data_IF_161748628557
#
_entry.id   IF_161748628557
#
_cell.length_a   1.000
_cell.length_b   1.000
_cell.length_c   1.000
_cell.angle_alpha   90.00
_cell.angle_beta   90.00
_cell.angle_gamma   90.00
#
_symmetry.space_group_name_H-M   'P 1'
#
loop_
_entity.id
_entity.type
_entity.pdbx_description
1 polymer ?
#
# COMPACT_ATOMS: atom_id res chain seq x y z
N UNK A 1 -40.52 11.47 -32.13
CA UNK A 1 -40.32 10.71 -33.70
C UNK A 1 -39.27 10.23 -33.46
N UNK A 2 -39.65 9.18 -32.95
CA UNK A 2 -38.66 7.39 -33.13
C UNK A 2 -37.21 7.59 -32.98
N UNK A 3 -36.53 6.57 -32.39
CA UNK A 3 -37.42 4.57 -32.41
C UNK A 3 -36.23 3.89 -31.17
N UNK A 4 -37.23 3.41 -30.25
CA UNK A 4 -36.49 1.88 -30.04
C UNK A 4 -34.57 1.44 -30.58
N UNK A 5 -33.78 1.08 -29.45
CA UNK A 5 -33.14 -0.51 -30.12
C UNK A 5 -33.35 -1.42 -28.76
N UNK A 6 -33.60 -2.45 -29.18
CA UNK A 6 -34.19 -3.68 -28.15
C UNK A 6 -32.61 -4.43 -27.57
N UNK A 7 -33.07 -4.66 -26.27
CA UNK A 7 -32.39 -5.93 -25.49
C UNK A 7 -32.30 -6.77 -26.28
N UNK A 8 -31.38 -7.77 -26.54
CA UNK A 8 -31.41 -9.29 -26.49
C UNK A 8 -30.19 -9.86 -25.50
N UNK A 9 -31.03 -10.47 -24.79
CA UNK A 9 -30.35 -11.77 -23.40
C UNK A 9 -30.25 -12.98 -24.46
N UNK A 10 -28.92 -13.21 -24.09
CA UNK A 10 -28.21 -14.53 -24.79
C UNK A 10 -28.82 -15.67 -23.42
N UNK A 11 -29.95 -16.69 -23.57
CA UNK A 11 -30.25 -17.33 -22.57
C UNK A 11 -29.33 -18.56 -22.59
N UNK A 12 -28.40 -19.15 -22.09
CA UNK A 12 -27.74 -20.36 -22.36
C UNK A 12 -29.30 -21.16 -22.26
N UNK A 13 -29.24 -21.98 -22.88
CA UNK A 13 -29.79 -23.41 -22.63
C UNK A 13 -28.93 -24.83 -22.32
N UNK A 14 -29.31 -25.21 -20.96
CA UNK A 14 -28.70 -26.38 -20.70
C UNK A 14 -29.74 -27.45 -21.37
N UNK A 15 -29.02 -28.54 -22.21
CA UNK A 15 -29.61 -29.69 -23.06
C UNK A 15 -28.97 -30.52 -21.97
N UNK A 16 -29.70 -30.92 -21.24
CA UNK A 16 -29.53 -32.40 -20.57
C UNK A 16 -29.86 -33.76 -21.12
N UNK A 17 -28.94 -34.20 -21.71
CA UNK A 17 -29.53 -36.16 -22.03
C UNK A 17 -29.17 -37.04 -21.36
N UNK A 18 -30.16 -37.77 -20.85
CA UNK A 18 -29.63 -38.81 -20.34
C UNK A 18 -29.73 -39.81 -21.59
N UNK A 19 -28.81 -40.84 -21.97
CA UNK A 19 -28.83 -42.35 -22.07
C UNK A 19 -28.22 -43.34 -21.46
N UNK A 20 -29.26 -44.15 -21.14
CA UNK A 20 -28.87 -45.09 -20.39
C UNK A 20 -28.75 -46.43 -21.45
N UNK A 21 -27.35 -46.98 -21.15
CA UNK A 21 -27.60 -48.53 -21.74
C UNK A 21 -26.34 -48.92 -21.38
N UNK A 22 -26.52 -50.48 -20.70
CA UNK A 22 -25.93 -51.65 -19.87
C UNK A 22 -24.58 -51.69 -20.38
N UNK A 23 -23.65 -52.25 -19.05
CA UNK A 23 -23.24 -53.59 -19.24
C UNK A 23 -21.42 -53.27 -19.59
N UNK A 24 -20.35 -53.55 -18.45
CA UNK A 24 -19.02 -53.79 -18.32
C UNK A 24 -18.10 -52.73 -17.54
N UNK A 25 -18.26 -53.25 -16.37
CA UNK A 25 -16.65 -51.82 -16.22
C UNK A 25 -15.19 -52.96 -16.37
N UNK A 26 -14.73 -51.62 -17.19
CA UNK A 26 -13.11 -52.24 -17.50
C UNK A 26 -12.29 -51.50 -16.98
N UNK A 27 -11.59 -51.83 -15.86
CA UNK A 27 -11.01 -50.83 -15.23
C UNK A 27 -9.61 -50.64 -16.22
N UNK A 28 -10.05 -49.58 -16.36
CA UNK A 28 -8.47 -48.66 -17.31
C UNK A 28 -7.88 -47.77 -16.15
N UNK A 29 -6.53 -48.73 -15.75
CA UNK A 29 -5.78 -47.67 -15.39
C UNK A 29 -5.57 -46.64 -16.01
N UNK A 30 -5.62 -45.05 -15.00
CA UNK A 30 -5.05 -43.91 -15.66
C UNK A 30 -3.91 -44.16 -15.29
N UNK A 31 -3.15 -44.04 -16.29
CA UNK A 31 -1.28 -43.76 -15.92
C UNK A 31 -1.34 -42.23 -15.81
N UNK A 32 -1.09 -41.82 -14.36
CA UNK A 32 -1.23 -40.20 -13.60
C UNK A 32 -0.11 -40.23 -14.72
N UNK A 33 -0.57 -38.77 -15.50
CA UNK A 33 0.25 -37.87 -15.87
C UNK A 33 0.58 -36.86 -14.52
N UNK A 34 1.82 -37.34 -14.26
CA UNK A 34 2.89 -36.55 -13.40
C UNK A 34 2.56 -34.95 -13.15
N UNK A 35 1.90 -34.09 -13.26
CA UNK A 35 1.63 -32.51 -13.37
C UNK A 35 3.15 -32.32 -12.71
N UNK A 36 3.96 -32.30 -12.99
CA UNK A 36 5.40 -31.65 -12.72
C UNK A 36 5.12 -29.95 -12.93
N UNK A 37 3.93 -29.34 -11.87
CA UNK A 37 4.13 -28.37 -11.80
C UNK A 37 5.19 -27.98 -11.06
N UNK A 38 6.39 -27.52 -11.43
CA UNK A 38 7.25 -26.75 -11.10
C UNK A 38 7.29 -25.55 -10.45
N UNK A 39 6.99 -25.37 -8.80
CA UNK A 39 7.20 -24.37 -7.93
C UNK A 39 7.49 -23.22 -8.87
N UNK A 40 6.76 -22.41 -9.37
CA UNK A 40 7.31 -20.99 -10.05
C UNK A 40 8.43 -20.74 -9.48
N UNK A 41 9.59 -20.58 -9.55
CA UNK A 41 10.74 -19.76 -8.46
C UNK A 41 10.32 -18.76 -8.61
N UNK A 42 10.00 -18.06 -6.76
CA UNK A 42 9.64 -16.72 -6.57
C UNK A 42 10.72 -15.55 -6.91
N UNK A 43 10.20 -14.62 -7.87
CA UNK A 43 11.57 -13.54 -8.51
C UNK A 43 10.33 -12.36 -8.59
N UNK A 44 10.79 -11.24 -8.07
CA UNK A 44 9.93 -9.81 -8.08
C UNK A 44 10.90 -9.04 -8.37
N UNK A 45 10.37 -7.65 -9.41
CA UNK A 45 10.39 -6.70 -10.12
C UNK A 45 10.10 -5.88 -9.21
N UNK A 46 11.22 -4.72 -8.89
CA UNK A 46 10.76 -3.61 -7.74
C UNK A 46 10.98 -2.32 -8.64
N UNK A 47 9.66 -1.63 -8.87
CA UNK A 47 9.92 -0.56 -8.99
C UNK A 47 10.21 0.62 -7.53
N UNK A 48 10.98 1.64 -7.93
CA UNK A 48 11.23 2.87 -6.80
C UNK A 48 12.79 2.27 -6.05
N UNK A 49 13.47 2.01 -6.49
CA UNK A 49 14.71 1.62 -6.22
C UNK A 49 15.39 2.43 -5.07
N UNK A 50 15.53 4.23 -5.78
CA UNK A 50 15.67 5.33 -5.34
C UNK A 50 14.87 5.80 -3.92
N UNK A 51 13.81 5.01 -3.84
CA UNK A 51 12.63 5.47 -2.70
C UNK A 51 13.02 4.76 -1.56
N UNK A 52 12.80 5.21 -0.41
CA UNK A 52 12.53 4.77 1.31
C UNK A 52 12.26 3.24 1.21
N UNK A 53 10.69 2.83 0.92
CA UNK A 53 10.21 2.11 0.65
C UNK A 53 10.78 0.53 -0.40
N UNK A 54 11.13 0.96 -1.80
CA UNK A 54 11.77 0.28 -2.53
C UNK A 54 12.70 -0.01 -2.20
N UNK A 55 14.02 0.50 -1.25
CA UNK A 55 15.33 0.45 -1.39
C UNK A 55 14.96 -0.45 0.39
N UNK A 56 14.24 -0.69 1.18
CA UNK A 56 13.79 -1.51 2.22
C UNK A 56 13.28 -3.16 1.61
N UNK A 57 12.91 -3.28 0.17
CA UNK A 57 11.83 -3.99 -0.09
C UNK A 57 12.97 -5.26 -0.49
N UNK A 58 14.20 -4.50 -1.17
CA UNK A 58 15.33 -4.97 -2.25
C UNK A 58 16.09 -5.49 -0.80
N UNK A 59 16.26 -4.69 0.29
CA UNK A 59 17.23 -5.31 1.39
C UNK A 59 16.47 -6.28 2.15
N UNK A 60 15.29 -6.50 2.03
CA UNK A 60 14.63 -7.21 2.96
C UNK A 60 14.44 -8.69 2.00
N UNK A 61 14.61 -8.76 0.83
CA UNK A 61 14.52 -9.65 -0.40
C UNK A 61 15.98 -10.29 -0.30
N UNK A 62 17.56 -9.41 0.05
CA UNK A 62 18.47 -9.92 0.17
C UNK A 62 18.29 -10.59 1.46
N UNK A 63 18.07 -10.08 2.28
CA UNK A 63 18.02 -10.82 3.55
C UNK A 63 17.44 -12.54 3.87
N UNK A 64 16.05 -12.36 3.15
CA UNK A 64 15.36 -13.54 3.00
C UNK A 64 15.56 -14.73 1.76
N UNK A 65 16.51 -14.15 1.11
CA UNK A 65 17.19 -15.23 -0.06
C UNK A 65 16.05 -15.20 -1.39
N UNK A 66 15.01 -14.27 -1.46
CA UNK A 66 14.01 -13.92 -2.46
C UNK A 66 14.93 -13.48 -3.30
N UNK A 67 14.93 -14.09 -4.70
CA UNK A 67 15.57 -13.49 -6.09
C UNK A 67 14.97 -12.02 -6.19
N UNK A 68 15.51 -11.03 -6.55
CA UNK A 68 14.57 -9.78 -7.17
C UNK A 68 15.81 -8.75 -7.88
N UNK A 69 15.07 -8.18 -8.86
CA UNK A 69 15.52 -6.92 -9.63
C UNK A 69 14.73 -5.92 -9.56
N UNK A 70 15.78 -5.05 -9.64
CA UNK A 70 15.20 -3.18 -9.80
C UNK A 70 15.10 -3.18 -11.39
N UNK A 71 13.32 -2.77 -11.12
CA UNK A 71 13.20 -2.12 -12.92
C UNK A 71 13.87 -0.23 -13.45
N UNK A 72 14.35 -0.66 -14.49
CA UNK A 72 15.06 0.61 -14.67
C UNK A 72 14.18 1.42 -15.62
N UNK A 73 13.08 1.18 -16.03
CA UNK A 73 11.88 1.76 -16.95
C UNK A 73 11.04 2.98 -16.19
N UNK A 74 10.80 3.69 -17.00
CA UNK A 74 10.00 4.91 -16.27
C UNK A 74 8.57 4.12 -15.87
N UNK A 75 7.64 4.35 -15.29
CA UNK A 75 6.21 3.87 -15.11
C UNK A 75 5.60 4.45 -15.97
N UNK A 76 5.52 5.36 -16.66
CA UNK A 76 4.63 5.96 -17.99
C UNK A 76 5.43 5.39 -19.11
N UNK A 77 6.09 5.04 -19.31
CA UNK A 77 7.07 4.41 -20.37
C UNK A 77 6.72 3.19 -20.44
N UNK A 78 5.48 2.48 -21.33
CA UNK A 78 5.05 1.39 -21.64
C UNK A 78 6.19 0.24 -22.15
N UNK A 79 6.53 0.75 -23.29
CA UNK A 79 7.59 -0.18 -23.82
C UNK A 79 8.92 -0.51 -22.83
N UNK A 80 9.72 0.45 -21.72
CA UNK A 80 10.24 0.28 -21.05
C UNK A 80 10.04 -0.94 -19.96
N UNK A 81 8.69 -0.89 -19.36
CA UNK A 81 8.27 -1.94 -18.27
C UNK A 81 8.15 -3.14 -19.32
N UNK A 82 7.74 -2.94 -20.41
CA UNK A 82 7.61 -4.37 -20.80
C UNK A 82 8.83 -4.85 -21.17
N UNK A 83 9.76 -4.15 -21.45
CA UNK A 83 10.84 -4.63 -21.48
C UNK A 83 11.93 -5.28 -20.46
N UNK A 84 11.82 -4.62 -19.05
CA UNK A 84 11.98 -5.16 -17.74
C UNK A 84 11.32 -6.09 -17.86
N UNK A 85 9.99 -6.45 -17.48
CA UNK A 85 9.38 -7.33 -17.46
C UNK A 85 10.09 -8.53 -18.24
N UNK A 86 10.03 -9.01 -19.77
CA UNK A 86 10.37 -9.72 -20.59
C UNK A 86 11.91 -9.78 -20.17
N UNK A 87 13.03 -9.03 -19.80
CA UNK A 87 14.54 -9.59 -19.25
C UNK A 87 13.95 -10.49 -18.11
N UNK A 88 13.31 -9.88 -16.95
CA UNK A 88 13.77 -10.10 -15.22
C UNK A 88 12.62 -11.43 -15.75
N UNK A 89 11.90 -11.40 -15.97
CA UNK A 89 10.94 -12.45 -16.29
C UNK A 89 10.19 -12.73 -14.69
N UNK A 90 9.56 -11.68 -13.64
CA UNK A 90 8.98 -12.10 -12.23
C UNK A 90 7.84 -12.86 -12.07
N UNK A 91 8.11 -13.32 -11.42
CA UNK A 91 6.63 -13.54 -10.86
C UNK A 91 5.58 -12.53 -9.87
N UNK A 92 6.06 -11.78 -9.72
CA UNK A 92 4.78 -10.25 -9.13
C UNK A 92 6.20 -9.17 -9.52
N UNK A 93 5.25 -8.25 -9.32
CA UNK A 93 5.88 -6.94 -9.54
C UNK A 93 5.32 -5.97 -8.66
N UNK A 94 6.67 -5.15 -7.77
CA UNK A 94 6.32 -4.58 -6.52
C UNK A 94 6.06 -2.83 -7.05
N UNK A 95 5.21 -1.87 -6.97
CA UNK A 95 5.27 -0.84 -7.23
C UNK A 95 6.09 0.14 -5.93
N UNK A 96 6.92 0.49 -5.80
CA UNK A 96 7.37 1.40 -4.24
C UNK A 96 7.73 2.64 -5.08
N UNK A 97 7.66 2.85 -6.10
CA UNK A 97 7.82 4.33 -7.17
C UNK A 97 6.83 5.25 -6.96
N UNK A 98 7.24 6.88 -6.73
CA UNK A 98 6.10 7.28 -6.45
C UNK A 98 6.74 8.72 -6.43
N UNK A 99 6.08 9.97 -6.57
CA UNK A 99 6.52 11.31 -6.13
C UNK A 99 5.54 11.71 -5.15
N UNK A 100 6.43 12.24 -3.95
CA UNK A 100 5.45 12.76 -2.49
C UNK A 100 6.14 14.30 -2.37
N UNK A 101 7.73 14.53 -3.59
CA UNK A 101 8.11 15.84 -2.79
C UNK A 101 8.98 15.68 -2.08
N UNK A 102 9.53 16.53 -1.79
CA UNK A 102 10.83 16.99 -0.94
C UNK A 102 10.71 18.53 -0.46
N UNK A 103 10.26 18.83 0.67
CA UNK A 103 10.93 17.99 1.90
C UNK A 103 9.10 17.22 2.29
N UNK A 104 8.08 17.55 1.87
CA UNK A 104 7.05 17.06 2.02
C UNK A 104 6.14 17.36 0.72
N UNK A 105 4.58 16.98 0.62
CA UNK A 105 3.38 16.48 -0.16
C UNK A 105 3.35 18.08 -1.21
N UNK A 106 3.60 19.33 -0.26
CA UNK A 106 3.41 20.77 -0.40
C UNK A 106 4.32 20.91 -1.93
N UNK A 107 5.42 20.26 -2.05
CA UNK A 107 6.10 20.14 -3.29
C UNK A 107 4.87 19.99 -4.63
N UNK A 108 4.03 19.00 -4.50
CA UNK A 108 3.22 18.42 -5.31
C UNK A 108 2.20 19.74 -5.96
N UNK A 109 1.58 20.60 -4.91
CA UNK A 109 1.05 22.04 -5.23
C UNK A 109 1.40 22.79 -6.84
N UNK A 110 2.92 23.03 -6.16
CA UNK A 110 3.62 23.58 -7.75
C UNK A 110 4.11 22.76 -8.63
N UNK A 111 4.39 21.22 -8.21
CA UNK A 111 4.74 20.18 -9.46
C UNK A 111 3.53 19.26 -10.27
N UNK A 112 2.75 19.71 -10.64
CA UNK A 112 1.30 19.36 -10.55
C UNK A 112 1.61 18.41 -11.98
N UNK A 113 2.38 18.85 -12.97
CA UNK A 113 2.11 17.63 -14.17
C UNK A 113 3.59 16.81 -13.79
N UNK A 114 4.33 16.95 -13.13
CA UNK A 114 5.10 16.15 -12.77
C UNK A 114 4.83 14.55 -11.35
N UNK A 115 3.64 15.09 -10.62
CA UNK A 115 3.15 14.47 -10.03
C UNK A 115 1.90 13.43 -10.66
N UNK A 116 1.12 14.37 -11.97
CA UNK A 116 0.12 13.67 -12.66
C UNK A 116 1.00 12.23 -13.25
N UNK A 117 1.91 12.74 -13.97
CA UNK A 117 2.89 11.74 -15.01
C UNK A 117 3.02 10.60 -14.29
N UNK A 118 4.29 10.87 -13.05
CA UNK A 118 4.44 9.80 -11.93
C UNK A 118 3.10 8.97 -10.81
N UNK A 119 2.55 9.81 -10.58
CA UNK A 119 1.26 8.71 -9.47
C UNK A 119 0.03 8.40 -10.14
N UNK A 120 -0.26 9.29 -11.90
CA UNK A 120 -1.55 8.69 -12.01
C UNK A 120 -1.20 7.72 -13.22
N UNK A 121 -0.44 8.77 -14.31
CA UNK A 121 -0.13 7.82 -15.48
C UNK A 121 0.59 6.95 -15.15
N UNK A 122 1.83 6.84 -14.70
CA UNK A 122 2.79 5.69 -14.85
C UNK A 122 2.35 4.33 -13.75
N UNK A 123 1.66 4.60 -12.30
CA UNK A 123 1.11 3.48 -11.81
C UNK A 123 -0.23 2.98 -13.24
N UNK A 124 -0.91 3.55 -13.69
CA UNK A 124 -2.33 3.29 -14.66
C UNK A 124 -1.73 1.94 -15.81
N UNK A 125 -0.34 2.70 -16.32
CA UNK A 125 1.08 2.04 -17.34
C UNK A 125 1.51 0.62 -16.98
N UNK A 126 1.19 0.81 -15.31
CA UNK A 126 2.33 -0.38 -15.06
C UNK A 126 1.55 -1.52 -14.07
N UNK A 127 -0.24 -0.90 -14.11
CA UNK A 127 -1.31 -1.77 -13.70
C UNK A 127 -1.66 -2.59 -14.74
N UNK A 128 -2.06 -1.84 -16.36
CA UNK A 128 -2.59 -2.62 -17.11
C UNK A 128 -1.30 -3.33 -18.09
N UNK A 129 -0.16 -3.34 -18.01
CA UNK A 129 0.79 -4.08 -18.09
C UNK A 129 1.27 -5.09 -17.92
N UNK A 130 0.90 -4.96 -16.44
CA UNK A 130 1.06 -5.99 -15.44
C UNK A 130 -0.66 -6.81 -15.85
N UNK A 131 -1.48 -6.83 -15.91
CA UNK A 131 -2.88 -7.09 -16.22
C UNK A 131 -2.54 -7.80 -17.65
N UNK A 132 -2.29 -7.39 -18.62
CA UNK A 132 -1.82 -7.96 -20.20
C UNK A 132 -0.78 -9.10 -20.02
N UNK A 133 0.28 -9.23 -18.94
CA UNK A 133 1.09 -10.08 -18.49
C UNK A 133 0.71 -11.33 -17.62
N UNK A 134 -0.49 -11.04 -17.45
CA UNK A 134 -1.19 -11.95 -16.13
C UNK A 134 0.50 -12.28 -15.20
N UNK A 135 0.54 -11.00 -14.16
CA UNK A 135 1.58 -10.38 -12.84
C UNK A 135 0.54 -9.82 -11.95
N UNK A 136 0.96 -10.33 -10.72
CA UNK A 136 0.13 -9.87 -9.76
C UNK A 136 1.18 -8.10 -9.37
N UNK A 137 0.53 -7.28 -9.08
CA UNK A 137 0.85 -5.98 -9.17
C UNK A 137 0.68 -5.52 -7.78
N UNK A 138 2.06 -5.54 -6.37
CA UNK A 138 1.55 -5.05 -5.39
C UNK A 138 1.93 -3.47 -5.35
N UNK A 139 1.20 -2.75 -5.21
CA UNK A 139 1.11 -1.06 -5.36
C UNK A 139 1.08 -0.40 -3.84
N UNK A 140 2.16 0.23 -3.51
CA UNK A 140 2.38 0.77 -2.59
C UNK A 140 1.31 2.64 -2.87
N UNK A 141 -0.18 2.24 -2.11
CA UNK A 141 -0.27 3.96 -2.29
C UNK A 141 -0.20 4.14 -1.32
N UNK A 142 -1.84 5.10 -0.92
CA UNK A 142 -1.55 5.90 0.96
C UNK A 142 -3.08 5.91 1.32
N UNK A 143 -3.19 5.78 2.64
CA UNK A 143 -4.23 6.28 3.18
C UNK A 143 -4.59 7.76 3.46
N UNK A 144 -3.50 8.97 2.90
CA UNK A 144 -3.86 9.96 3.12
C UNK A 144 -5.10 10.57 2.08
N UNK A 145 -6.45 10.05 1.79
CA UNK A 145 -6.80 9.75 0.88
C UNK A 145 -8.35 10.35 1.75
N UNK A 146 -8.30 10.09 3.20
CA UNK A 146 -9.02 10.56 4.16
C UNK A 146 -9.05 11.57 5.30
N UNK A 147 -9.98 12.07 5.64
CA UNK A 147 -10.09 12.89 7.09
C UNK A 147 -11.51 12.36 8.02
N UNK A 148 -11.34 12.85 8.93
CA UNK A 148 -12.61 12.49 10.05
C UNK A 148 -13.22 13.99 9.36
N UNK A 149 -14.66 13.24 9.51
CA UNK A 149 -16.29 13.51 9.32
C UNK A 149 -16.88 13.24 10.39
N UNK A 150 -18.29 13.80 9.76
CA UNK A 150 -19.51 13.31 10.70
C UNK A 150 -19.74 11.80 11.23
N UNK A 151 -19.80 11.13 10.21
CA UNK A 151 -19.34 9.69 10.17
C UNK A 151 -18.60 8.77 11.02
N UNK A 152 -17.31 9.24 11.01
CA UNK A 152 -16.12 8.95 11.32
C UNK A 152 -15.17 10.02 12.13
N UNK A 153 -15.82 10.08 13.23
CA UNK A 153 -15.09 11.21 14.29
C UNK A 153 -14.02 11.14 15.53
N UNK A 154 -13.22 11.74 15.26
CA UNK A 154 -12.13 11.67 15.91
C UNK A 154 -12.89 11.24 17.37
N UNK A 155 -11.86 9.79 17.96
CA UNK A 155 -11.94 9.21 18.93
C UNK A 155 -13.43 8.56 19.18
N UNK A 156 -14.17 8.37 17.97
CA UNK A 156 -15.31 7.43 18.10
C UNK A 156 -14.93 6.15 18.04
N UNK A 157 -13.90 5.58 17.68
CA UNK A 157 -13.66 3.82 17.12
C UNK A 157 -13.95 3.47 15.40
N UNK A 158 -14.84 4.95 14.90
CA UNK A 158 -15.36 4.31 13.74
C UNK A 158 -14.42 4.89 12.39
N UNK A 159 -13.84 3.80 12.12
CA UNK A 159 -12.77 3.75 10.62
C UNK A 159 -12.92 3.67 9.65
N UNK A 160 -12.43 4.31 8.65
CA UNK A 160 -12.54 3.94 7.53
C UNK A 160 -11.72 2.65 6.91
N UNK A 161 -12.96 2.05 6.13
CA UNK A 161 -12.57 0.63 5.91
C UNK A 161 -12.02 0.89 4.14
N UNK A 162 -11.59 -0.64 3.77
CA UNK A 162 -11.30 -0.79 2.33
C UNK A 162 -12.10 0.14 1.30
N UNK A 163 -13.58 0.01 1.39
CA UNK A 163 -14.52 0.17 0.59
C UNK A 163 -15.08 1.78 0.71
N UNK A 164 -14.97 2.72 1.71
CA UNK A 164 -14.87 3.47 1.50
C UNK A 164 -14.37 4.32 1.12
N UNK A 165 -15.32 5.48 0.46
CA UNK A 165 -15.11 6.50 -0.53
C UNK A 165 -13.92 7.39 -0.06
N UNK A 166 -13.15 7.53 -0.74
CA UNK A 166 -11.69 8.65 -0.25
C UNK A 166 -12.74 10.17 -0.02
N UNK A 167 -13.02 11.19 1.23
CA UNK A 167 -13.37 12.19 1.37
C UNK A 167 -12.33 13.58 1.53
N UNK A 168 -10.86 13.21 1.09
CA UNK A 168 -9.55 14.64 1.52
C UNK A 168 -9.44 14.69 0.12
N UNK A 169 -9.81 15.61 -0.26
CA UNK A 169 -8.96 16.16 -1.71
C UNK A 169 -8.35 17.09 -0.92
N UNK A 170 -7.96 17.68 -0.13
CA UNK A 170 -7.61 19.34 0.29
C UNK A 170 -6.07 19.48 -0.51
N UNK A 171 -5.02 18.17 -0.91
CA UNK A 171 -4.03 18.36 -1.42
C UNK A 171 -4.08 18.03 -2.96
N UNK A 172 -3.03 18.65 -3.96
CA UNK A 172 -3.13 17.93 -5.09
C UNK A 172 -2.69 16.25 -4.87
N UNK A 173 -1.86 15.98 -3.82
CA UNK A 173 -1.04 14.65 -3.79
C UNK A 173 -2.39 13.46 -3.56
N UNK A 174 -3.18 14.28 -2.38
CA UNK A 174 -4.38 13.07 -1.73
C UNK A 174 -5.10 13.37 -2.94
N UNK A 175 -5.48 14.06 -4.23
CA UNK A 175 -6.14 14.20 -5.14
C UNK A 175 -5.91 13.48 -5.97
N UNK A 176 -4.45 13.42 -6.61
CA UNK A 176 -4.40 12.24 -7.73
C UNK A 176 -4.24 11.22 -7.08
N UNK A 177 -3.95 10.86 -6.01
CA UNK A 177 -3.47 9.07 -5.32
C UNK A 177 -5.22 8.64 -5.09
N UNK A 178 -6.22 9.31 -5.17
CA UNK A 178 -7.68 9.03 -4.16
C UNK A 178 -8.01 8.57 -5.78
N UNK A 179 -8.10 9.55 -6.98
CA UNK A 179 -8.59 9.28 -8.67
C UNK A 179 -7.75 8.11 -9.16
N UNK A 180 -6.27 7.95 -8.64
CA UNK A 180 -5.52 6.35 -9.20
C UNK A 180 -6.03 5.30 -8.83
N UNK A 181 -6.08 5.32 -7.20
CA UNK A 181 -6.85 4.43 -6.23
C UNK A 181 -8.26 3.41 -7.11
N UNK A 182 -9.07 4.80 -6.89
CA UNK A 182 -10.32 4.34 -7.67
C UNK A 182 -10.35 3.47 -9.30
N UNK A 183 -9.53 3.90 -9.98
CA UNK A 183 -9.28 3.58 -11.52
C UNK A 183 -8.77 2.17 -11.60
N UNK A 184 -7.29 2.14 -10.89
CA UNK A 184 -7.09 0.47 -10.07
C UNK A 184 -7.52 -0.29 -9.63
N UNK A 185 -8.72 0.39 -8.67
CA UNK A 185 -9.36 -0.99 -8.11
C UNK A 185 -9.92 -1.43 -9.49
N UNK A 186 -10.25 -1.70 -10.39
CA UNK A 186 -10.83 -2.03 -11.63
C UNK A 186 -9.85 -2.97 -12.26
N UNK A 187 -8.55 -3.22 -11.68
CA UNK A 187 -7.82 -4.31 -12.02
C UNK A 187 -7.88 -5.53 -11.02
N UNK A 188 -8.19 -6.58 -11.21
CA UNK A 188 -8.35 -7.67 -10.70
C UNK A 188 -7.27 -8.54 -10.05
N UNK A 189 -5.76 -7.87 -11.00
CA UNK A 189 -4.29 -8.90 -10.63
C UNK A 189 -3.53 -7.46 -9.54
N UNK A 190 -4.36 -6.26 -8.66
CA UNK A 190 -3.69 -5.55 -8.73
C UNK A 190 -3.96 -5.52 -6.72
N UNK A 191 -2.86 -5.57 -5.61
CA UNK A 191 -3.26 -5.24 -4.42
C UNK A 191 -2.60 -4.12 -3.60
N UNK A 192 -3.33 -3.47 -3.74
CA UNK A 192 -3.46 -1.73 -3.05
C UNK A 192 -3.12 -1.59 -1.97
N UNK A 193 -2.14 -1.15 -1.25
CA UNK A 193 -1.62 -0.68 -0.14
C UNK A 193 -1.51 0.26 0.34
N UNK A 194 -2.70 0.73 1.06
CA UNK A 194 -3.01 2.28 1.61
C UNK A 194 -1.97 2.17 3.08
N UNK A 195 -0.85 2.30 2.84
CA UNK A 195 0.25 3.19 3.27
C UNK A 195 0.15 4.43 3.53
N UNK A 196 0.38 4.30 5.47
CA UNK A 196 0.30 5.82 5.53
C UNK A 196 1.52 6.25 7.38
N UNK A 197 2.04 7.05 6.98
CA UNK A 197 2.49 7.81 8.53
C UNK A 197 3.98 7.07 8.28
N UNK A 198 4.49 6.65 7.57
CA UNK A 198 5.36 5.42 7.31
C UNK A 198 6.81 5.82 8.59
N UNK A 199 7.05 4.68 9.33
CA UNK A 199 7.74 4.90 10.38
C UNK A 199 8.47 3.32 9.98
N UNK A 200 9.86 3.39 10.55
CA UNK A 200 11.28 1.99 10.86
C UNK A 200 11.44 2.37 12.06
N UNK A 201 12.71 1.44 12.36
CA UNK A 201 13.64 1.67 13.42
C UNK A 201 14.89 2.64 13.13
N UNK A 202 15.21 2.43 11.55
CA UNK A 202 16.17 3.41 11.35
C UNK A 202 15.81 5.36 11.70
N UNK A 203 15.93 5.59 12.86
CA UNK A 203 15.38 7.10 13.14
C UNK A 203 16.75 8.05 12.17
N UNK A 204 17.47 7.45 12.19
CA UNK A 204 18.34 8.58 11.21
C UNK A 204 17.54 8.66 10.12
N UNK A 205 16.87 8.08 9.55
CA UNK A 205 16.46 8.74 8.25
C UNK A 205 15.54 9.89 8.04
N UNK A 206 15.52 11.04 6.95
CA UNK A 206 14.98 11.90 6.55
C UNK A 206 13.47 12.10 6.32
N UNK A 207 13.01 10.81 6.06
CA UNK A 207 11.56 10.36 5.42
C UNK A 207 10.88 9.38 6.56
N UNK A 208 11.47 9.39 7.71
CA UNK A 208 10.71 8.35 8.92
C UNK A 208 9.92 9.37 9.47
N UNK A 209 8.56 9.19 10.00
CA UNK A 209 7.57 10.16 10.37
C UNK A 209 8.25 10.98 11.84
N UNK A 210 8.92 9.67 12.93
CA UNK A 210 9.16 9.93 13.74
C UNK A 210 10.67 11.37 13.49
N UNK A 211 11.29 11.11 12.89
CA UNK A 211 12.79 11.88 12.45
C UNK A 211 12.42 12.93 11.99
N UNK A 212 11.57 13.13 11.01
CA UNK A 212 10.86 14.36 10.94
C UNK A 212 9.67 15.03 12.10
N UNK A 213 9.11 15.03 12.96
CA UNK A 213 8.03 15.55 13.93
C UNK A 213 9.11 15.81 14.93
N UNK A 214 10.40 15.13 14.95
CA UNK A 214 11.36 15.27 15.88
C UNK A 214 12.20 16.75 15.40
N UNK A 215 11.66 17.21 14.56
CA UNK A 215 12.82 18.33 14.21
C UNK A 215 11.84 20.16 13.97
N UNK A 216 10.39 19.19 13.86
CA UNK A 216 9.22 20.45 13.87
C UNK A 216 9.52 21.29 14.93
N UNK A 217 9.18 21.96 14.90
CA UNK A 217 9.01 23.81 16.23
C UNK A 217 7.97 23.28 16.89
N UNK A 218 7.14 23.07 16.00
CA UNK A 218 5.06 22.19 16.81
C UNK A 218 5.16 21.65 15.93
N UNK A 219 4.18 20.68 16.72
CA UNK A 219 3.68 19.66 16.25
C UNK A 219 2.20 20.13 16.21
N UNK A 220 1.02 19.09 15.77
CA UNK A 220 -0.61 19.09 15.91
C UNK A 220 -0.35 17.49 17.13
N UNK A 221 -1.72 18.12 18.10
CA UNK A 221 -1.76 16.47 18.65
C UNK A 221 -2.98 15.89 17.94
N UNK A 222 -3.18 15.22 16.76
CA UNK A 222 -4.25 14.62 16.57
C UNK A 222 -3.65 12.99 15.68
N UNK A 223 -4.79 11.97 16.80
CA UNK A 223 -4.37 10.69 16.41
C UNK A 223 -4.77 10.12 14.99
N UNK A 224 -3.74 9.38 14.83
CA UNK A 224 -3.58 8.93 13.29
C UNK A 224 -3.07 7.14 13.22
N UNK A 225 -4.07 7.15 12.20
CA UNK A 225 -3.30 5.38 11.43
C UNK A 225 -2.32 5.81 11.29
N UNK A 226 -1.16 4.75 11.62
CA UNK A 226 0.20 4.77 10.68
C UNK A 226 0.97 3.09 10.49
N UNK A 227 2.32 3.44 9.33
CA UNK A 227 2.11 2.37 9.17
C UNK A 227 3.92 1.72 9.51
N UNK A 228 4.37 0.83 10.70
CA UNK A 228 5.48 0.43 10.81
C UNK A 228 6.45 -0.82 9.59
N UNK A 229 7.12 -0.14 9.00
CA UNK A 229 7.70 -0.67 8.03
C UNK A 229 8.65 -1.93 8.54
N UNK A 230 8.85 -2.06 9.46
CA UNK A 230 9.88 -3.49 9.92
C UNK A 230 8.67 -4.11 10.30
N UNK A 231 7.86 -4.28 10.51
CA UNK A 231 6.64 -4.88 10.29
C UNK A 231 5.93 -5.51 9.49
N UNK A 232 5.36 -4.19 8.59
CA UNK A 232 4.47 -4.42 7.38
C UNK A 232 5.06 -4.45 5.87
N UNK A 233 6.52 -4.42 6.00
CA UNK A 233 7.10 -4.89 4.66
C UNK A 233 7.21 -6.53 4.58
N UNK A 234 7.75 -7.08 5.68
CA UNK A 234 7.43 -8.42 5.44
C UNK A 234 6.10 -8.79 5.15
N UNK A 235 4.76 -8.53 5.72
CA UNK A 235 3.68 -9.03 5.59
C UNK A 235 3.56 -8.91 4.35
N UNK A 236 3.82 -7.28 3.46
CA UNK A 236 3.54 -7.39 1.55
C UNK A 236 4.41 -8.37 1.32
N UNK A 237 5.41 -9.24 1.45
CA UNK A 237 6.11 -10.01 0.17
C UNK A 237 5.37 -11.27 0.71
N UNK A 238 4.56 -11.71 2.20
CA UNK A 238 3.57 -12.42 2.21
C UNK A 238 2.16 -12.56 1.33
N UNK A 239 1.98 -11.23 1.29
CA UNK A 239 0.88 -11.05 0.70
C UNK A 239 1.29 -11.36 -1.13
N UNK A 240 2.20 -10.75 -1.76
CA UNK A 240 2.68 -11.50 -2.67
C UNK A 240 2.35 -12.73 -2.86
N UNK A 241 3.56 -13.42 -2.20
CA UNK A 241 3.02 -15.06 -2.22
C UNK A 241 1.74 -15.51 -2.27
N UNK A 242 0.96 -15.18 -1.44
CA UNK A 242 -0.45 -16.01 -1.39
C UNK A 242 -1.24 -14.74 -2.17
N UNK A 243 -0.24 -14.44 -3.15
CA UNK A 243 -1.77 -14.05 -4.32
C UNK A 243 -2.62 -13.05 -4.31
N UNK A 244 -2.64 -12.10 -2.59
CA UNK A 244 -3.82 -11.19 -2.42
C UNK A 244 -3.89 -9.93 -3.14
N UNK A 245 -4.93 -9.40 -3.59
CA UNK A 245 -5.00 -8.25 -4.26
C UNK A 245 -6.67 -8.07 -3.44
N UNK A 246 -6.90 -6.17 -4.31
CA UNK A 246 -8.10 -5.62 -3.89
C UNK A 246 -7.31 -4.75 -3.04
N UNK A 247 -7.95 -3.88 -2.11
CA UNK A 247 -7.79 -2.61 -1.59
C UNK A 247 -7.68 -3.04 -0.08
N UNK A 248 -6.08 -2.67 0.87
CA UNK A 248 -6.00 -3.54 2.13
C UNK A 248 -5.61 -1.97 2.97
N UNK A 249 -6.21 -1.81 3.72
CA UNK A 249 -5.48 -0.65 5.08
C UNK A 249 -4.40 -1.25 5.72
N UNK A 250 -3.08 -0.16 4.69
CA UNK A 250 -1.68 -1.24 5.23
C UNK A 250 -1.01 -0.23 6.25
N UNK A 251 -2.22 -0.24 7.63
CA UNK A 251 -1.35 0.54 9.08
C UNK A 251 -1.43 -0.38 9.71
N UNK A 252 -0.87 -0.60 11.08
CA UNK A 252 -0.87 -1.12 11.99
C UNK A 252 -2.10 -0.82 12.87
N UNK A 253 -3.09 -1.92 13.64
CA UNK A 253 -4.18 -1.91 14.59
C UNK A 253 -4.42 -0.36 15.62
N UNK A 254 -5.28 0.62 15.27
CA UNK A 254 -5.50 1.75 15.80
C UNK A 254 -4.78 2.60 15.82
N UNK A 255 -4.97 4.06 16.81
CA UNK A 255 -4.42 5.30 16.09
C UNK A 255 -3.14 5.94 17.50
N UNK A 256 -2.39 6.58 17.08
CA UNK A 256 -1.46 6.96 17.75
C UNK A 256 -1.34 8.70 17.58
N UNK A 257 -1.04 9.66 18.38
CA UNK A 257 -0.88 11.15 17.73
C UNK A 257 0.62 11.23 18.18
N UNK A 258 1.23 12.61 17.74
CA UNK A 258 2.04 13.26 17.37
C UNK A 258 2.67 12.95 19.11
N UNK A 259 2.23 13.64 19.45
CA UNK A 259 2.58 13.47 21.15
C UNK A 259 2.66 12.60 21.89
N UNK A 260 1.76 11.30 21.93
CA UNK A 260 1.89 9.98 22.15
C UNK A 260 3.41 9.18 21.63
N UNK A 261 3.45 9.35 20.24
CA UNK A 261 5.00 9.47 19.85
C UNK A 261 6.26 9.73 20.10
N UNK A 262 5.97 11.51 20.35
CA UNK A 262 7.25 12.27 20.99
C UNK A 262 7.43 11.58 22.74
N UNK A 263 5.91 11.58 23.39
CA UNK A 263 6.36 11.00 24.82
C UNK A 263 7.36 9.62 25.09
N UNK A 264 6.69 8.40 23.68
CA UNK A 264 7.78 7.57 23.92
C UNK A 264 9.22 7.41 23.55
N UNK A 265 9.75 8.59 22.57
CA UNK A 265 10.65 9.13 22.17
C UNK A 265 11.70 9.42 23.27
N UNK A 266 11.00 10.40 24.07
CA UNK A 266 11.48 11.25 25.29
C UNK A 266 11.92 10.14 26.43
N UNK A 267 11.18 8.94 26.34
CA UNK A 267 10.72 7.87 27.56
C UNK A 267 12.39 7.15 27.07
N UNK A 268 12.04 6.62 25.52
CA UNK A 268 13.30 5.90 25.09
C UNK A 268 14.35 6.06 24.32
N UNK A 269 14.26 7.34 23.91
CA UNK A 269 15.68 7.70 22.56
C UNK A 269 16.47 9.21 23.68
N UNK A 270 15.49 10.33 23.71
CA UNK A 270 16.30 11.31 24.57
C UNK A 270 15.21 11.76 25.37
N UNK A 271 15.49 11.91 26.90
CA UNK A 271 14.99 12.10 27.92
C UNK A 271 14.97 13.31 28.23
N UNK A 272 15.83 14.70 27.61
CA UNK A 272 15.84 15.31 27.61
C UNK A 272 14.45 16.72 26.28
N UNK A 273 14.52 15.33 25.11
CA UNK A 273 13.72 16.38 24.69
C UNK A 273 11.93 16.63 24.49
N UNK A 274 11.99 18.07 24.08
CA UNK A 274 10.70 18.58 24.53
C UNK A 274 10.29 19.55 23.13
N UNK A 275 9.09 19.57 23.17
CA UNK A 275 8.15 19.65 22.00
C UNK A 275 7.20 20.79 22.45
N UNK A 276 6.64 21.41 21.34
CA UNK A 276 5.56 22.62 21.65
C UNK A 276 4.08 22.29 20.32
N UNK A 277 2.95 22.18 21.19
CA UNK A 277 1.90 21.90 20.41
C UNK A 277 1.75 23.54 19.95
N UNK A 278 0.49 23.41 18.39
CA UNK A 278 -0.09 25.00 17.51
C UNK A 278 -1.40 23.73 17.25
N UNK A 279 -2.48 24.72 17.28
CA UNK A 279 -4.04 24.31 16.88
C UNK A 279 -3.54 24.16 15.30
N UNK A 280 -5.30 23.33 14.89
CA UNK A 280 -5.30 22.71 13.45
C UNK A 280 -5.00 24.75 12.51
N UNK A 281 -5.90 25.61 13.13
CA UNK A 281 -5.93 26.96 12.24
C UNK A 281 -4.23 27.49 12.51
N UNK A 282 -3.47 27.21 13.42
CA UNK A 282 -2.15 28.05 13.67
C UNK A 282 -1.20 26.99 12.66
N UNK A 283 -1.03 25.90 12.58
CA UNK A 283 -0.77 24.80 11.56
C UNK A 283 -1.09 25.56 10.01
N UNK A 284 -2.59 25.68 9.65
CA UNK A 284 -3.09 25.93 8.48
C UNK A 284 -2.46 27.13 8.05
N UNK A 285 -2.25 28.23 8.96
CA UNK A 285 -0.97 29.41 8.60
C UNK A 285 0.44 29.09 7.78
N UNK A 286 0.60 27.84 8.36
CA UNK A 286 2.41 27.44 8.29
C UNK A 286 2.18 26.57 6.89
N UNK A 287 1.51 26.01 6.59
CA UNK A 287 1.48 24.91 5.46
C UNK A 287 0.75 25.28 4.04
N UNK A 288 1.49 24.44 2.91
CA UNK A 288 0.72 25.39 1.99
C UNK A 288 -0.38 24.26 1.96
N UNK A 289 -0.07 23.15 1.81
CA UNK A 289 -1.28 22.23 1.77
C UNK A 289 -1.97 21.34 2.86
N UNK A 290 -3.38 21.20 2.98
CA UNK A 290 -4.13 20.88 4.18
C UNK A 290 -3.50 19.34 4.76
N UNK A 291 -3.33 19.08 5.77
CA UNK A 291 -2.80 17.72 6.44
C UNK A 291 -5.07 16.76 6.38
N UNK A 292 -4.32 15.07 5.89
CA UNK A 292 -5.24 13.93 6.00
C UNK A 292 -5.24 13.40 7.77
N UNK A 293 -5.85 13.78 8.47
CA UNK A 293 -6.16 13.28 9.31
C UNK A 293 -7.13 12.02 9.63
N UNK A 294 -7.18 10.57 10.11
CA UNK A 294 -8.17 9.73 9.86
C UNK A 294 -7.53 8.94 10.37
N UNK A 295 -8.53 8.14 10.91
CA UNK A 295 -8.04 6.41 11.32
C UNK A 295 -8.82 4.98 10.18
N UNK A 296 -8.15 4.85 9.90
CA UNK A 296 -8.00 3.57 8.85
C UNK A 296 -8.62 1.73 9.70
N UNK A 297 -9.50 1.12 9.58
CA UNK A 297 -9.83 0.10 10.06
C UNK A 297 -9.14 -0.90 9.36
N UNK A 298 -8.12 -1.68 10.18
CA UNK A 298 -7.07 -2.45 9.68
C UNK A 298 -7.64 -3.65 9.99
N UNK A 299 -8.91 -3.95 10.61
CA UNK A 299 -9.32 -5.52 10.68
C UNK A 299 -9.15 -6.35 9.81
N UNK A 300 -9.28 -6.00 8.38
CA UNK A 300 -9.31 -7.06 7.11
C UNK A 300 -7.75 -7.02 7.25
N UNK A 301 -6.66 -6.60 7.54
CA UNK A 301 -5.20 -6.82 7.80
C UNK A 301 -5.09 -8.18 9.02
N UNK A 302 -5.66 -7.23 10.03
CA UNK A 302 -5.09 -7.61 11.26
C UNK A 302 -5.94 -9.75 11.12
N UNK A 303 -7.55 -9.87 10.21
CA UNK A 303 -7.22 -10.99 10.39
C UNK A 303 -6.59 -12.29 9.29
N UNK A 304 -5.89 -11.42 8.28
CA UNK A 304 -5.34 -12.64 7.03
C UNK A 304 -3.79 -12.55 8.05
N UNK A 305 -3.42 -11.61 8.88
CA UNK A 305 -2.20 -11.73 10.02
C UNK A 305 -2.57 -11.39 11.31
N UNK A 306 -2.67 -12.26 11.98
CA UNK A 306 -3.03 -12.44 13.08
C UNK A 306 -2.34 -12.03 14.23
N UNK A 307 -0.51 -12.22 13.67
CA UNK A 307 0.39 -11.28 14.56
C UNK A 307 0.90 -10.03 14.45
N UNK A 308 0.07 -9.39 13.22
CA UNK A 308 0.29 -7.85 13.27
C UNK A 308 -0.14 -7.04 14.72
N UNK A 309 0.53 -6.68 15.32
CA UNK A 309 0.44 -5.91 16.61
C UNK A 309 -0.49 -4.55 16.53
N UNK A 310 -0.38 -4.32 17.33
CA UNK A 310 -1.35 -2.76 17.40
C UNK A 310 -0.27 -1.26 17.61
N UNK A 311 -1.10 0.01 17.13
CA UNK A 311 0.13 0.68 16.04
C UNK A 311 1.23 0.77 17.51
N UNK A 312 0.74 1.06 18.74
CA UNK A 312 1.80 1.26 20.01
C UNK A 312 2.60 -0.17 20.47
N UNK A 313 2.03 -1.01 20.41
CA UNK A 313 3.40 -2.31 20.93
C UNK A 313 4.35 -2.32 19.81
N UNK A 314 3.61 -2.01 18.18
CA UNK A 314 4.77 -2.09 17.11
C UNK A 314 5.64 -1.12 17.10
N UNK A 315 5.09 -0.20 17.69
CA UNK A 315 6.26 1.31 18.25
C UNK A 315 7.28 1.20 18.90
N UNK A 316 6.65 0.71 20.08
CA UNK A 316 7.42 -0.37 21.39
C UNK A 316 8.65 -0.81 21.03
N UNK A 317 8.23 -2.11 20.39
CA UNK A 317 8.89 -3.50 19.69
C UNK A 317 9.99 -2.81 18.69
N UNK A 318 9.36 -2.17 17.88
CA UNK A 318 10.32 -2.43 16.39
C UNK A 318 10.95 -1.20 16.51
N UNK A 319 10.35 -0.24 17.00
CA UNK A 319 11.03 1.22 17.08
C UNK A 319 11.58 1.65 18.18
N UNK A 320 11.09 1.83 19.15
CA UNK A 320 11.77 2.89 20.55
C UNK A 320 12.66 1.50 20.78
N UNK A 321 12.14 0.59 21.34
CA UNK A 321 13.32 -0.74 22.29
C UNK A 321 14.82 -1.15 21.08
N UNK A 322 14.97 -0.83 20.08
CA UNK A 322 16.12 -1.02 19.28
C UNK A 322 17.07 0.43 19.64
N UNK A 323 16.26 1.26 19.60
CA UNK A 323 17.09 2.78 19.53
C UNK A 323 17.23 3.13 21.35
N UNK A 324 16.87 2.36 22.28
CA UNK A 324 16.97 2.74 23.47
C UNK A 324 17.99 3.01 23.84
N UNK A 325 18.79 4.08 24.63
CA UNK A 325 19.79 4.52 24.93
C UNK A 325 20.28 3.33 26.14
N UNK A 326 21.45 2.76 26.35
CA UNK A 326 21.47 1.52 27.33
C UNK A 326 22.41 2.83 28.40
N UNK A 327 20.99 2.95 29.88
CA UNK A 327 21.45 3.76 30.59
C UNK A 327 23.47 3.41 31.01
#
# INVERSE_FOLDING_TARGET
MYNFYNHRRAQCVYIKERGVEDGEIVLGERMGAEANGGEKQLKFLIYGRSGWIGGLLGKLCEERGIQYEYGTGRLENRSSLEADIAAVKPSHVFNAAGVTGRPNVDWCESHKVETIRTNVVGTLTLADVCHHKGLILINYATGCIFEYDSSHTLGSGIAFKEHDTPNFTGSFYSKTKAMVEDLVGNYENVCTLRVRMPISSDLSNPRNFITKITRYDKVVDIPNSMTILDELLPISLEMAKRNLTGIWNFTNPGVVSHNEILQMYKEYVDPNFTWKNFTLEEQAKVIVAPRSNNELDASKLKKEFPQLLSIKDSLVKYVFQPNQKKA
#
